data_IF_646962496962
#
_entry.id   IF_646962496962
#
_cell.length_a   1.000
_cell.length_b   1.000
_cell.length_c   1.000
_cell.angle_alpha   90.00
_cell.angle_beta   90.00
_cell.angle_gamma   90.00
#
_symmetry.space_group_name_H-M   'P 1'
#
loop_
_entity.id
_entity.type
_entity.pdbx_description
1 polymer ?
#
# COMPACT_ATOMS: atom_id res chain seq x y z
N UNK A 1 12.42 19.70 27.09
CA UNK A 1 10.85 18.84 27.21
C UNK A 1 10.46 19.12 26.10
N UNK A 2 9.66 20.41 25.90
CA UNK A 2 8.87 20.71 24.97
C UNK A 2 9.01 19.43 23.64
N UNK A 3 10.04 19.41 23.26
CA UNK A 3 10.66 18.92 22.06
C UNK A 3 10.52 17.43 21.94
N UNK A 4 10.61 16.73 22.56
CA UNK A 4 11.13 15.51 22.87
C UNK A 4 9.78 14.36 22.83
N UNK A 5 8.74 15.15 23.23
CA UNK A 5 7.22 14.71 22.74
C UNK A 5 6.44 14.75 21.80
N UNK A 6 6.82 16.18 21.27
CA UNK A 6 6.50 16.48 19.94
C UNK A 6 6.31 16.01 18.72
N UNK A 7 7.27 15.15 18.63
CA UNK A 7 8.02 14.27 16.95
C UNK A 7 6.20 13.27 17.27
N UNK A 8 7.04 12.74 18.10
CA UNK A 8 5.70 10.95 18.99
C UNK A 8 4.63 11.59 18.55
N UNK A 9 4.15 12.94 19.27
CA UNK A 9 2.86 13.12 19.19
C UNK A 9 2.17 13.50 18.02
N UNK A 10 2.82 14.33 17.35
CA UNK A 10 2.57 15.04 15.69
C UNK A 10 2.49 13.55 14.67
N UNK A 11 3.38 12.58 15.05
CA UNK A 11 3.49 11.36 14.38
C UNK A 11 2.03 10.44 14.64
N UNK A 12 1.86 10.15 16.06
CA UNK A 12 0.73 9.69 16.55
C UNK A 12 -0.82 10.58 16.09
N UNK A 13 -0.84 11.85 16.38
CA UNK A 13 -2.13 12.52 15.32
C UNK A 13 -2.06 11.91 14.04
N UNK A 14 -0.98 12.53 13.12
CA UNK A 14 -1.36 12.30 12.11
C UNK A 14 -1.51 11.03 11.62
N UNK A 15 -1.25 9.73 12.12
CA UNK A 15 -1.25 8.55 12.31
C UNK A 15 -3.01 8.29 11.91
N UNK A 16 -3.25 8.94 12.99
CA UNK A 16 -4.78 9.41 13.55
C UNK A 16 -5.44 9.66 12.47
N UNK A 17 -5.20 11.00 11.72
CA UNK A 17 -6.25 11.52 10.88
C UNK A 17 -6.13 11.06 9.87
N UNK A 18 -4.93 10.26 9.20
CA UNK A 18 -4.80 9.33 7.90
C UNK A 18 -5.42 8.19 8.12
N UNK A 19 -5.66 7.22 9.39
CA UNK A 19 -6.42 6.44 9.95
C UNK A 19 -8.14 6.43 9.47
N UNK A 20 -9.07 7.91 10.46
CA UNK A 20 -9.65 8.34 10.47
C UNK A 20 -10.28 8.49 8.48
N UNK A 21 -10.00 9.56 8.34
CA UNK A 21 -9.51 9.93 6.80
C UNK A 21 -9.43 8.76 5.79
N UNK A 22 -8.69 7.54 5.74
CA UNK A 22 -8.70 6.45 5.14
C UNK A 22 -9.68 5.86 5.55
N UNK A 23 -10.15 5.19 6.46
CA UNK A 23 -11.57 4.37 6.61
C UNK A 23 -12.91 5.60 6.31
N UNK A 24 -13.13 6.92 6.20
CA UNK A 24 -14.14 7.35 6.19
C UNK A 24 -14.03 7.37 4.13
N UNK A 25 -13.08 7.69 3.68
CA UNK A 25 -12.60 6.95 2.40
C UNK A 25 -12.85 5.62 1.87
N UNK A 26 -12.65 4.99 2.54
CA UNK A 26 -13.19 3.55 2.05
C UNK A 26 -14.37 3.42 2.22
N UNK A 27 -15.20 3.77 3.62
CA UNK A 27 -16.69 3.41 3.31
C UNK A 27 -17.28 4.13 2.46
N UNK A 28 -17.32 5.74 2.08
CA UNK A 28 -18.02 6.31 0.96
C UNK A 28 -17.12 5.09 -0.23
N UNK A 29 -16.32 5.16 -0.69
CA UNK A 29 -16.17 4.18 -2.24
C UNK A 29 -17.02 3.12 -1.83
N UNK A 30 -16.91 2.25 -0.54
CA UNK A 30 -18.05 1.19 -0.46
C UNK A 30 -19.30 1.11 -0.28
N UNK A 31 -20.04 2.59 -0.38
CA UNK A 31 -21.45 2.90 -0.21
C UNK A 31 -22.12 3.13 -1.25
N UNK A 32 -21.28 3.55 -2.48
CA UNK A 32 -21.73 3.83 -3.93
C UNK A 32 -21.02 3.33 -4.86
N UNK A 33 -21.18 3.13 -6.05
CA UNK A 33 -20.53 3.04 -7.34
C UNK A 33 -20.10 4.07 -7.47
N UNK A 34 -21.34 5.24 -7.45
CA UNK A 34 -20.77 6.63 -8.15
C UNK A 34 -20.10 6.92 -7.08
N UNK A 35 -19.62 6.55 -5.77
CA UNK A 35 -18.79 7.70 -4.99
C UNK A 35 -17.52 7.05 -5.19
N UNK A 36 -17.96 5.36 -5.57
CA UNK A 36 -16.24 4.51 -6.01
C UNK A 36 -15.54 5.20 -7.06
N UNK A 37 -16.86 5.69 -8.27
CA UNK A 37 -15.95 6.42 -9.68
C UNK A 37 -15.72 7.98 -9.30
N UNK A 38 -16.48 8.82 -8.57
CA UNK A 38 -16.16 9.76 -8.05
C UNK A 38 -14.78 10.19 -7.57
N UNK A 39 -14.32 9.38 -6.38
CA UNK A 39 -13.48 9.69 -5.54
C UNK A 39 -12.15 8.91 -5.85
N UNK A 40 -12.21 7.78 -6.62
CA UNK A 40 -11.46 6.73 -7.34
C UNK A 40 -10.17 7.04 -8.53
N UNK A 41 -11.34 7.54 -9.53
CA UNK A 41 -10.75 8.35 -10.56
C UNK A 41 -11.19 9.55 -10.97
N UNK A 42 -12.64 10.34 -10.88
CA UNK A 42 -12.72 11.94 -11.12
C UNK A 42 -12.13 12.73 -9.96
N UNK A 43 -11.60 12.19 -8.99
CA UNK A 43 -11.03 13.30 -8.07
C UNK A 43 -9.55 13.30 -8.37
N UNK A 44 -8.78 12.33 -8.52
CA UNK A 44 -7.66 12.32 -8.90
C UNK A 44 -6.90 12.86 -10.50
N UNK A 45 -7.87 12.83 -11.46
CA UNK A 45 -7.95 13.51 -12.50
C UNK A 45 -8.26 15.38 -12.59
N UNK A 46 -8.73 15.18 -11.71
CA UNK A 46 -9.84 16.67 -11.61
C UNK A 46 -8.19 17.74 -10.52
N UNK A 47 -7.69 16.93 -10.14
CA UNK A 47 -7.28 17.38 -9.30
C UNK A 47 -5.55 17.19 -9.34
N UNK A 48 -5.17 16.65 -10.54
CA UNK A 48 -4.04 16.18 -11.55
C UNK A 48 -2.98 17.52 -11.41
N UNK A 49 -3.71 18.95 -11.68
CA UNK A 49 -2.70 19.52 -11.82
C UNK A 49 -1.93 19.81 -10.70
N UNK A 50 -2.75 19.85 -9.78
CA UNK A 50 -1.99 20.00 -8.19
C UNK A 50 -1.01 19.39 -7.89
N UNK A 51 -0.47 18.13 -8.45
CA UNK A 51 0.83 17.18 -8.37
C UNK A 51 2.17 17.72 -8.64
N UNK A 52 2.86 17.79 -7.27
CA UNK A 52 4.33 18.82 -7.10
C UNK A 52 5.04 17.54 -7.66
N UNK A 53 6.08 17.97 -8.58
CA UNK A 53 7.24 17.04 -8.84
C UNK A 53 8.41 16.88 -7.67
N UNK A 54 8.33 15.35 -7.19
CA UNK A 54 9.14 14.85 -6.18
C UNK A 54 9.91 13.65 -6.55
N UNK A 55 10.93 13.27 -6.03
CA UNK A 55 11.70 12.44 -5.70
C UNK A 55 10.98 11.09 -5.79
N UNK A 56 11.38 10.82 -6.71
CA UNK A 56 10.95 9.02 -7.37
C UNK A 56 8.97 9.17 -8.41
N UNK A 57 8.94 10.91 -8.79
CA UNK A 57 7.83 10.31 -9.05
C UNK A 57 7.67 9.93 -10.30
N UNK A 58 8.32 8.73 -11.16
CA UNK A 58 8.46 8.37 -12.13
C UNK A 58 7.96 6.93 -11.52
N UNK A 59 8.24 6.43 -10.47
CA UNK A 59 7.96 5.15 -9.80
C UNK A 59 6.45 5.71 -9.07
N UNK A 60 6.04 6.56 -8.32
CA UNK A 60 4.87 6.67 -8.39
C UNK A 60 4.14 6.81 -9.35
N UNK A 61 4.33 7.52 -10.47
CA UNK A 61 3.44 7.77 -11.33
C UNK A 61 2.62 6.29 -12.12
N UNK A 62 3.76 5.48 -12.02
CA UNK A 62 3.66 4.35 -12.46
C UNK A 62 2.92 3.56 -11.94
N UNK A 63 2.77 3.21 -10.36
CA UNK A 63 2.37 3.02 -9.03
C UNK A 63 0.84 3.38 -9.18
N UNK A 64 0.31 4.96 -9.69
CA UNK A 64 -0.90 5.49 -9.08
C UNK A 64 -1.91 5.15 -11.03
N UNK A 65 -1.10 4.61 -11.81
CA UNK A 65 -1.20 4.76 -13.19
C UNK A 65 -2.24 2.78 -13.01
N UNK A 66 -1.30 2.56 -12.43
CA UNK A 66 -1.57 0.37 -12.01
C UNK A 66 -3.21 0.77 -10.81
N UNK A 67 -2.72 1.00 -10.42
CA UNK A 67 -4.07 1.81 -9.30
C UNK A 67 -4.95 2.42 -9.68
N UNK A 68 -4.58 2.88 -10.32
CA UNK A 68 -6.06 3.76 -11.39
C UNK A 68 -6.73 2.72 -11.95
N UNK A 69 -6.24 1.74 -12.76
CA UNK A 69 -6.42 0.81 -13.69
C UNK A 69 -7.37 -0.25 -12.68
N UNK A 70 -7.09 -0.74 -11.94
CA UNK A 70 -7.53 -1.97 -10.70
C UNK A 70 -8.42 -0.60 -10.39
N UNK A 71 -8.64 0.84 -10.03
CA UNK A 71 -9.90 1.23 -9.37
C UNK A 71 -10.88 1.35 -10.80
N UNK A 72 -10.59 1.56 -11.96
CA UNK A 72 -11.64 1.16 -12.92
C UNK A 72 -11.81 -0.06 -13.34
N UNK A 73 -10.71 -1.10 -13.01
CA UNK A 73 -11.29 -2.31 -12.91
C UNK A 73 -12.79 -2.88 -12.34
N UNK A 74 -12.39 -2.23 -11.17
CA UNK A 74 -13.90 -2.51 -9.77
C UNK A 74 -14.72 -2.01 -10.10
N UNK A 75 -14.70 -0.58 -11.42
CA UNK A 75 -16.05 0.14 -10.95
C UNK A 75 -16.71 -0.89 -12.37
N UNK A 76 -15.68 -1.50 -13.55
CA UNK A 76 -16.39 -1.58 -14.80
C UNK A 76 -17.28 -2.99 -14.00
N UNK A 77 -16.57 -3.99 -13.29
CA UNK A 77 -17.14 -4.88 -12.72
C UNK A 77 -18.23 -4.82 -12.04
N UNK A 78 -18.63 -3.79 -10.74
CA UNK A 78 -19.74 -3.46 -9.99
C UNK A 78 -20.59 -3.06 -10.54
N UNK A 79 -20.51 -2.03 -12.10
CA UNK A 79 -21.28 -1.86 -12.75
C UNK A 79 -21.79 -2.91 -14.04
N UNK A 80 -21.78 -4.41 -13.59
CA UNK A 80 -21.73 -5.59 -14.54
C UNK A 80 -21.44 -5.17 -16.30
N UNK A 81 -20.76 -4.06 -16.61
CA UNK A 81 -20.18 -4.31 -17.87
C UNK A 81 -18.89 -4.95 -18.00
N UNK A 82 -18.53 -5.95 -17.40
CA UNK A 82 -17.51 -6.96 -17.78
C UNK A 82 -18.10 -8.29 -16.71
N UNK A 83 -17.82 -9.54 -17.22
CA UNK A 83 -18.39 -10.89 -17.01
C UNK A 83 -16.73 -10.59 -15.76
N UNK A 84 -17.61 -11.39 -14.49
CA UNK A 84 -16.67 -11.53 -13.54
C UNK A 84 -15.31 -12.74 -13.51
N UNK A 85 -15.52 -13.08 -14.80
CA UNK A 85 -14.59 -14.06 -14.82
C UNK A 85 -13.53 -13.15 -15.54
N UNK A 86 -13.61 -11.99 -16.74
CA UNK A 86 -13.08 -10.89 -17.44
C UNK A 86 -12.41 -10.01 -16.16
N UNK A 87 -13.07 -10.21 -15.26
CA UNK A 87 -13.11 -9.09 -14.36
C UNK A 87 -11.28 -9.75 -13.43
N UNK A 88 -11.76 -11.29 -13.15
CA UNK A 88 -10.53 -11.65 -12.01
C UNK A 88 -9.30 -12.20 -13.14
N UNK A 89 -9.82 -12.28 -14.51
CA UNK A 89 -8.25 -12.22 -15.74
C UNK A 89 -7.78 -11.00 -15.14
N UNK A 90 -7.94 -9.85 -15.26
CA UNK A 90 -8.23 -8.71 -15.27
C UNK A 90 -6.84 -7.98 -14.13
N UNK A 91 -7.73 -8.63 -12.77
CA UNK A 91 -6.93 -8.98 -11.64
C UNK A 91 -5.86 -9.86 -11.54
N UNK A 92 -5.79 -10.68 -12.15
CA UNK A 92 -4.73 -11.02 -12.28
C UNK A 92 -3.57 -10.56 -12.84
N UNK A 93 -3.77 -10.26 -14.11
CA UNK A 93 -2.69 -9.34 -14.89
C UNK A 93 -2.28 -8.14 -13.72
N UNK A 94 -3.22 -7.57 -13.06
CA UNK A 94 -2.52 -6.52 -12.28
C UNK A 94 -1.87 -6.54 -11.32
N UNK A 95 -1.77 -8.18 -10.78
CA UNK A 95 -1.34 -8.34 -9.15
C UNK A 95 0.35 -8.56 -10.30
N UNK A 96 0.10 -9.69 -10.88
CA UNK A 96 1.61 -9.70 -12.09
C UNK A 96 1.87 -8.56 -12.20
N UNK A 97 1.44 -7.24 -13.17
CA UNK A 97 2.44 -6.63 -13.01
C UNK A 97 2.88 -5.54 -12.38
N UNK A 98 1.98 -5.30 -11.46
CA UNK A 98 2.06 -4.58 -9.85
C UNK A 98 3.78 -5.53 -9.23
N UNK A 99 3.70 -6.85 -9.07
CA UNK A 99 4.34 -7.86 -8.62
C UNK A 99 6.22 -7.57 -9.29
N UNK A 100 5.84 -7.69 -10.47
CA UNK A 100 7.03 -7.64 -11.78
C UNK A 100 7.66 -6.33 -11.37
N UNK A 101 7.06 -5.16 -11.31
CA UNK A 101 6.77 -3.90 -11.34
C UNK A 101 7.94 -3.92 -9.96
N UNK A 102 7.54 -4.15 -9.07
CA UNK A 102 8.32 -4.34 -7.37
C UNK A 102 9.99 -5.26 -7.81
N UNK A 103 9.79 -5.84 -8.50
CA UNK A 103 10.93 -6.84 -8.15
C UNK A 103 11.78 -6.16 -9.23
N UNK A 104 11.59 -6.10 -10.32
CA UNK A 104 12.61 -4.92 -11.66
C UNK A 104 13.03 -3.78 -11.00
N UNK A 105 12.42 -2.73 -10.15
CA UNK A 105 12.72 -1.90 -9.28
C UNK A 105 14.26 -2.41 -8.01
N UNK A 106 13.90 -3.10 -7.48
CA UNK A 106 14.41 -3.98 -6.66
C UNK A 106 15.75 -4.69 -7.05
N UNK A 107 15.24 -5.51 -7.98
CA UNK A 107 16.65 -5.91 -8.35
C UNK A 107 17.77 -4.46 -9.60
N UNK A 108 16.96 -3.60 -9.74
CA UNK A 108 17.73 -2.25 -10.49
C UNK A 108 18.62 -1.77 -9.39
N UNK A 109 17.85 -1.57 -8.07
CA UNK A 109 18.35 -0.74 -7.33
C UNK A 109 19.69 -1.89 -6.33
N UNK A 110 19.77 -3.07 -6.66
CA UNK A 110 20.60 -3.99 -6.30
C UNK A 110 20.31 -4.92 -4.79
N UNK A 111 18.51 -4.45 -4.40
CA UNK A 111 17.95 -4.98 -3.07
C UNK A 111 17.88 -6.35 -3.34
N UNK A 112 18.17 -7.03 -3.39
CA UNK A 112 18.32 -8.50 -3.54
C UNK A 112 17.33 -8.68 -2.14
N UNK A 113 17.71 -8.88 -1.47
CA UNK A 113 16.76 -9.61 0.36
C UNK A 113 15.21 -8.73 -0.09
N UNK A 114 15.08 -7.75 -0.47
CA UNK A 114 14.06 -6.75 -0.77
C UNK A 114 13.13 -7.75 -1.76
N UNK A 115 13.95 -7.65 -2.70
CA UNK A 115 13.77 -8.93 -4.21
C UNK A 115 12.60 -9.84 -3.91
N UNK A 116 13.86 -10.42 -2.70
CA UNK A 116 13.09 -12.09 -2.39
C UNK A 116 11.81 -12.26 -1.54
N UNK A 117 12.00 -11.05 -1.21
CA UNK A 117 10.28 -10.93 -0.09
C UNK A 117 9.34 -10.71 -1.20
N UNK A 118 9.47 -9.53 -2.13
CA UNK A 118 8.64 -9.28 -2.91
C UNK A 118 8.05 -11.09 -3.82
N UNK A 119 9.46 -11.89 -4.06
CA UNK A 119 9.10 -12.83 -5.02
C UNK A 119 8.31 -13.95 -3.93
N UNK A 120 8.46 -14.00 -2.59
CA UNK A 120 7.54 -15.08 -1.71
C UNK A 120 6.05 -13.69 -1.85
N UNK A 121 6.06 -12.68 -1.64
CA UNK A 121 5.00 -11.85 -1.90
C UNK A 121 3.83 -12.20 -2.74
N UNK A 122 4.41 -12.27 -3.83
CA UNK A 122 3.66 -12.80 -5.03
C UNK A 122 3.79 -14.28 -5.40
N UNK A 123 4.15 -14.92 -4.72
CA UNK A 123 3.83 -16.17 -4.65
C UNK A 123 2.65 -16.44 -3.92
N UNK A 124 2.70 -16.02 -2.85
CA UNK A 124 1.65 -16.06 -1.97
C UNK A 124 0.34 -15.54 -2.09
N UNK A 125 0.47 -14.49 -2.71
CA UNK A 125 -0.45 -13.64 -3.82
C UNK A 125 -0.95 -15.02 -4.93
N UNK A 126 0.05 -15.21 -5.71
CA UNK A 126 -0.47 -16.21 -6.63
C UNK A 126 -1.10 -17.51 -6.34
N UNK A 127 -0.42 -18.36 -4.94
CA UNK A 127 -1.34 -19.37 -4.44
C UNK A 127 -2.83 -18.62 -3.70
N UNK A 128 -3.21 -17.65 -3.21
CA UNK A 128 -4.94 -17.33 -3.05
C UNK A 128 -5.12 -17.29 -3.88
N UNK A 129 -4.92 -16.55 -5.37
CA UNK A 129 -5.95 -16.20 -6.49
C UNK A 129 -5.95 -17.74 -6.99
N UNK A 130 -5.20 -18.74 -7.06
CA UNK A 130 -5.73 -20.33 -7.85
C UNK A 130 -6.27 -20.89 -6.80
N UNK A 131 -6.19 -20.49 -5.44
CA UNK A 131 -7.39 -21.61 -4.58
C UNK A 131 -8.24 -20.52 -4.29
N UNK A 132 -8.77 -19.68 -4.57
CA UNK A 132 -9.54 -18.70 -4.55
C UNK A 132 -11.16 -19.39 -5.65
N UNK A 133 -11.97 -18.75 -5.41
CA UNK A 133 -12.95 -18.54 -6.13
C UNK A 133 -13.35 -17.26 -7.12
N UNK A 134 -14.71 -17.27 -7.90
CA UNK A 134 -15.00 -16.08 -8.56
C UNK A 134 -15.07 -15.02 -7.57
N UNK A 135 -15.05 -13.60 -7.94
CA UNK A 135 -15.03 -12.34 -7.64
C UNK A 135 -16.29 -12.33 -6.92
N UNK A 136 -17.23 -12.08 -6.21
CA UNK A 136 -18.22 -12.24 -5.48
C UNK A 136 -18.45 -10.32 -5.44
N UNK A 137 -19.81 -9.92 -6.01
CA UNK A 137 -20.38 -9.08 -6.23
C UNK A 137 -21.09 -8.43 -4.70
N UNK A 138 -20.92 -7.92 -3.68
CA UNK A 138 -21.34 -8.05 -1.83
C UNK A 138 -22.58 -7.01 -2.24
N UNK A 139 -22.68 -6.03 -3.18
CA UNK A 139 -23.36 -4.91 -3.63
C UNK A 139 -22.77 -3.73 -2.99
N UNK A 140 -23.61 -2.32 -3.93
CA UNK A 140 -23.10 -1.38 -3.64
C UNK A 140 -21.98 -0.72 -3.78
N UNK A 141 -20.61 -1.14 -4.34
CA UNK A 141 -19.82 -1.15 -4.28
C UNK A 141 -18.69 -1.93 -3.49
N UNK A 142 -19.35 -2.79 -2.67
CA UNK A 142 -18.57 -3.98 -2.06
C UNK A 142 -18.19 -4.98 -3.11
N UNK A 143 -16.91 -5.52 -2.81
CA UNK A 143 -16.46 -6.40 -3.75
C UNK A 143 -15.49 -7.97 -2.59
N UNK A 144 -15.56 -8.98 -3.15
CA UNK A 144 -14.05 -10.01 -2.43
C UNK A 144 -13.97 -10.31 -3.53
N UNK A 145 -12.67 -10.16 -3.72
CA UNK A 145 -11.94 -10.32 -4.72
C UNK A 145 -11.22 -11.98 -4.67
N UNK A 146 -11.47 -12.96 -5.73
CA UNK A 146 -11.06 -14.36 -6.03
C UNK A 146 -12.37 -15.10 -5.02
N UNK A 147 -13.59 -14.16 -4.52
CA UNK A 147 -14.44 -14.70 -3.59
C UNK A 147 -14.05 -15.63 -2.24
N UNK A 148 -13.14 -14.84 -1.51
CA UNK A 148 -12.06 -15.25 -0.13
C UNK A 148 -11.85 -14.38 -0.01
N UNK A 149 -11.82 -14.23 1.58
CA UNK A 149 -10.48 -13.23 2.21
C UNK A 149 -9.24 -13.77 1.99
N UNK A 150 -8.54 -12.98 2.66
CA UNK A 150 -7.00 -13.43 2.38
C UNK A 150 -6.82 -14.23 3.29
N UNK A 151 -5.78 -15.11 3.22
CA UNK A 151 -5.35 -16.29 4.50
C UNK A 151 -4.40 -15.16 5.32
N UNK A 152 -4.17 -15.09 6.70
CA UNK A 152 -3.48 -14.43 8.05
C UNK A 152 -2.36 -14.12 7.33
N UNK A 153 -1.42 -15.51 7.07
CA UNK A 153 -0.45 -15.37 6.38
C UNK A 153 0.09 -14.29 5.64
N UNK A 154 -0.57 -14.46 4.66
CA UNK A 154 -0.49 -12.94 3.48
C UNK A 154 -0.67 -11.76 3.94
N UNK A 155 -1.64 -11.15 4.80
CA UNK A 155 -1.69 -10.20 5.57
C UNK A 155 -0.31 -10.28 5.89
N UNK A 156 0.08 -10.65 7.09
CA UNK A 156 1.64 -10.87 7.90
C UNK A 156 2.72 -10.51 6.88
N UNK A 157 3.15 -11.40 5.86
CA UNK A 157 4.12 -11.56 4.77
C UNK A 157 3.71 -10.17 3.85
N UNK A 158 2.67 -9.28 3.57
CA UNK A 158 2.84 -8.11 2.49
C UNK A 158 3.19 -6.76 3.87
N UNK A 159 2.89 -7.10 5.41
CA UNK A 159 3.05 -6.13 6.37
C UNK A 159 4.49 -5.90 6.50
N UNK A 160 5.46 -7.59 6.58
CA UNK A 160 6.40 -7.09 6.66
C UNK A 160 7.34 -7.05 5.07
N UNK A 161 6.85 -6.79 4.36
CA UNK A 161 7.33 -6.47 3.16
C UNK A 161 6.93 -5.04 3.12
N UNK A 162 5.89 -4.98 3.29
CA UNK A 162 6.19 -2.86 3.57
C UNK A 162 6.55 -2.84 4.40
N UNK A 163 6.88 -2.80 5.93
CA UNK A 163 8.03 -1.99 6.67
C UNK A 163 9.49 -2.15 5.79
N UNK A 164 9.83 -3.59 5.03
CA UNK A 164 10.97 -3.13 4.51
C UNK A 164 11.12 -2.59 3.52
N UNK A 165 10.10 -2.63 2.77
CA UNK A 165 9.94 -1.35 1.73
C UNK A 165 9.96 0.35 1.59
N UNK A 166 9.09 0.26 3.30
CA UNK A 166 9.27 1.63 3.50
C UNK A 166 10.06 2.24 4.36
N UNK A 167 11.04 1.21 5.49
CA UNK A 167 12.15 1.53 5.90
C UNK A 167 13.29 1.32 5.42
N UNK A 168 13.79 0.46 4.53
CA UNK A 168 15.07 0.20 4.07
C UNK A 168 14.91 0.04 3.08
N UNK A 169 14.61 0.16 1.82
CA UNK A 169 14.80 0.85 0.51
C UNK A 169 14.12 2.37 0.38
N UNK A 170 12.81 2.96 1.18
CA UNK A 170 12.89 4.34 0.60
C UNK A 170 13.40 4.95 2.16
N UNK A 171 14.46 5.05 2.70
CA UNK A 171 15.33 5.59 4.03
C UNK A 171 15.60 6.37 3.15
N UNK A 172 16.03 7.26 2.22
CA UNK A 172 16.20 8.65 1.87
C UNK A 172 14.74 9.15 2.07
N UNK A 173 13.39 9.06 2.26
CA UNK A 173 12.84 9.62 2.97
C UNK A 173 12.75 10.67 4.36
N UNK A 174 13.44 9.44 5.07
CA UNK A 174 13.26 9.85 6.46
C UNK A 174 14.28 10.90 6.40
N UNK A 175 14.47 11.96 7.50
CA UNK A 175 13.57 11.67 8.84
C UNK A 175 11.78 11.94 8.86
N UNK A 176 11.20 12.20 7.71
CA UNK A 176 9.40 12.74 7.52
C UNK A 176 9.01 11.29 7.56
N UNK A 177 8.55 11.64 8.33
CA UNK A 177 7.36 9.63 8.15
C UNK A 177 6.36 10.32 7.89
N UNK A 178 6.02 11.34 7.49
CA UNK A 178 4.41 11.15 6.69
C UNK A 178 3.96 9.91 5.50
N UNK A 179 5.05 10.03 4.35
CA UNK A 179 4.57 8.92 3.02
C UNK A 179 4.91 7.17 4.82
N UNK A 180 5.59 7.34 5.69
CA UNK A 180 4.79 5.96 6.22
C UNK A 180 4.31 5.63 6.79
N UNK A 181 4.03 6.44 7.46
CA UNK A 181 2.53 6.69 8.32
C UNK A 181 1.09 6.53 7.72
N UNK A 182 0.86 7.20 6.51
CA UNK A 182 -0.06 7.30 5.17
C UNK A 182 0.01 5.75 4.99
N UNK A 183 1.11 5.07 4.62
CA UNK A 183 0.90 3.78 3.79
C UNK A 183 0.58 2.54 5.12
N UNK A 184 0.99 2.86 6.32
CA UNK A 184 0.76 2.14 7.43
C UNK A 184 -0.71 2.22 7.79
N UNK A 185 -1.03 3.55 7.96
CA UNK A 185 -3.03 3.61 7.86
C UNK A 185 -3.37 3.15 7.06
N UNK A 186 -3.17 2.84 5.76
CA UNK A 186 -3.96 2.08 4.95
C UNK A 186 -3.97 0.78 5.23
N UNK A 187 -2.91 -0.10 5.38
CA UNK A 187 -2.60 -1.32 5.63
C UNK A 187 -3.35 -1.70 7.08
N UNK A 188 -3.36 -1.06 8.08
CA UNK A 188 -4.56 -1.28 9.36
C UNK A 188 -5.92 -1.29 8.83
N UNK A 189 -6.01 -0.49 8.05
CA UNK A 189 -7.46 -0.34 7.42
C UNK A 189 -7.96 -1.19 6.60
N UNK A 190 -7.08 -2.29 5.38
CA UNK A 190 -6.88 -3.12 5.03
C UNK A 190 -7.07 -4.60 5.90
N UNK A 191 -6.45 -4.22 7.06
CA UNK A 191 -6.19 -5.97 7.82
C UNK A 191 -8.07 -5.71 8.50
N UNK A 192 -8.52 -5.04 8.80
CA UNK A 192 -9.70 -4.49 9.06
C UNK A 192 -10.99 -4.75 8.47
N UNK A 193 -10.87 -4.73 6.81
CA UNK A 193 -11.37 -5.10 5.86
C UNK A 193 -11.53 -6.54 5.67
N UNK A 194 -13.08 -6.92 5.22
CA UNK A 194 -13.44 -8.07 4.38
C UNK A 194 -12.79 -8.31 3.02
N UNK A 195 -12.38 -7.19 2.14
CA UNK A 195 -11.65 -7.54 1.13
C UNK A 195 -10.32 -6.52 1.64
N UNK A 196 -9.23 -6.91 1.95
CA UNK A 196 -7.94 -6.62 2.11
C UNK A 196 -7.21 -5.63 0.59
N UNK A 197 -7.28 -6.32 -0.33
CA UNK A 197 -6.90 -6.10 -1.16
C UNK A 197 -7.38 -4.63 -1.85
N UNK A 198 -8.99 -4.92 -1.96
CA UNK A 198 -9.57 -3.96 -1.95
C UNK A 198 -9.23 -2.27 -1.65
N UNK A 199 -9.59 -2.94 -0.03
CA UNK A 199 -9.52 -2.03 0.81
C UNK A 199 -7.75 -1.17 0.82
N UNK A 200 -6.69 -1.75 0.72
CA UNK A 200 -5.49 -1.33 0.74
C UNK A 200 -5.02 -0.58 -0.81
N UNK A 201 -5.70 -1.15 -1.64
CA UNK A 201 -5.25 -0.21 -3.24
C UNK A 201 -5.95 1.08 -3.23
N UNK A 202 -7.33 0.94 -2.97
CA UNK A 202 -7.94 2.48 -2.83
C UNK A 202 -7.60 3.13 -1.77
N UNK A 203 -7.53 2.45 -0.84
CA UNK A 203 -6.59 4.02 0.48
C UNK A 203 -5.63 4.00 0.46
N UNK A 204 -4.16 3.02 0.09
CA UNK A 204 -3.34 3.42 -0.22
C UNK A 204 -2.93 4.98 -1.58
N UNK A 205 -3.77 4.19 -2.87
CA UNK A 205 -3.37 5.47 -4.39
C UNK A 205 -4.12 6.56 -3.70
N UNK A 206 -5.35 7.10 -3.01
CA UNK A 206 -5.50 8.10 -2.42
C UNK A 206 -4.47 8.89 -1.51
N UNK A 207 -4.14 8.54 -0.66
CA UNK A 207 -3.33 9.05 0.36
C UNK A 207 -1.90 9.23 -0.86
N UNK A 208 -1.39 8.32 -0.90
CA UNK A 208 -0.14 8.61 -2.25
C UNK A 208 -0.46 9.71 -3.30
N UNK A 209 -1.51 9.72 -3.49
CA UNK A 209 -2.20 10.98 -4.16
C UNK A 209 -2.04 12.41 -4.13
N UNK A 210 -2.78 12.44 -2.37
CA UNK A 210 -2.51 13.66 -2.16
C UNK A 210 -1.34 13.80 -1.37
N UNK A 211 -0.14 13.04 -0.74
CA UNK A 211 0.82 13.45 -0.84
C UNK A 211 1.62 13.81 -2.09
N UNK A 212 1.38 13.67 -3.21
CA UNK A 212 1.88 14.49 -4.40
C UNK A 212 1.21 15.85 -4.60
N UNK A 213 0.31 15.85 -4.24
CA UNK A 213 -0.70 17.28 -4.04
C UNK A 213 -0.32 18.23 -3.48
N UNK A 214 -0.18 17.67 -1.96
CA UNK A 214 0.24 18.84 -1.32
C UNK A 214 1.73 18.57 -0.52
N UNK A 215 2.78 17.65 -1.04
CA UNK A 215 4.13 17.26 -1.16
C UNK A 215 4.24 16.96 0.68
N UNK A 216 3.66 16.13 1.33
CA UNK A 216 3.54 15.59 2.60
C UNK A 216 5.40 15.18 2.89
N UNK A 217 5.92 15.00 2.09
CA UNK A 217 7.70 14.45 1.86
C UNK A 217 8.18 15.81 2.72
N UNK A 218 7.67 16.77 2.30
CA UNK A 218 8.58 18.27 2.20
C UNK A 218 8.78 17.79 4.21
N UNK A 219 10.34 18.12 4.18
CA UNK A 219 10.22 18.34 6.06
C UNK A 219 9.80 19.41 6.77
N UNK A 220 9.34 20.48 5.30
CA UNK A 220 8.92 22.19 6.03
C UNK A 220 7.53 21.78 6.10
N UNK A 221 6.62 20.81 5.56
CA UNK A 221 5.25 20.21 5.43
C UNK A 221 4.98 20.46 6.77
N UNK A 222 3.99 21.24 7.94
CA UNK A 222 3.25 20.79 8.74
C UNK A 222 4.48 21.56 9.77
N UNK A 223 5.11 22.28 9.48
CA UNK A 223 6.00 22.83 10.41
C UNK A 223 6.80 21.82 11.02
N UNK A 224 8.43 22.79 11.37
CA UNK A 224 9.42 22.02 12.17
C UNK A 224 8.96 21.03 12.97
N UNK A 225 9.79 19.93 12.31
CA UNK A 225 9.66 18.72 13.25
C UNK A 225 8.53 17.69 13.52
N UNK A 226 7.29 17.93 12.42
CA UNK A 226 6.35 17.42 12.13
C UNK A 226 6.38 16.13 11.60
N UNK A 227 5.68 15.49 12.47
CA UNK A 227 5.80 13.72 11.75
C UNK A 227 7.08 13.11 11.22
N UNK A 228 8.47 13.97 12.34
CA UNK A 228 9.69 13.56 11.93
C UNK A 228 10.26 12.56 12.99
N UNK A 229 11.81 11.66 12.73
CA UNK A 229 12.05 11.01 13.70
C UNK A 229 13.72 10.73 13.13
N UNK A 230 14.74 11.49 14.02
CA UNK A 230 15.83 11.54 13.86
C UNK A 230 16.31 10.47 14.35
N UNK A 231 15.78 9.91 15.34
CA UNK A 231 16.61 8.46 16.10
C UNK A 231 16.34 7.12 15.03
N UNK A 232 14.97 7.36 14.45
CA UNK A 232 14.85 6.14 13.50
C UNK A 232 15.81 6.48 12.32
N UNK A 233 16.19 7.74 11.87
CA UNK A 233 16.82 7.96 10.86
C UNK A 233 18.08 7.17 11.31
N UNK A 234 18.79 7.57 12.11
CA UNK A 234 20.30 7.37 12.53
C UNK A 234 20.03 5.58 12.96
N UNK A 235 19.19 5.28 13.01
CA UNK A 235 19.51 3.76 13.43
C UNK A 235 19.01 3.31 12.14
N UNK A 236 18.35 3.54 11.11
CA UNK A 236 18.07 3.15 9.89
C UNK A 236 19.21 2.76 8.86
N UNK A 237 19.66 4.21 8.79
CA UNK A 237 20.91 4.37 8.13
C UNK A 237 22.39 4.11 8.27
N UNK A 238 22.39 2.99 9.30
CA UNK A 238 23.53 2.31 10.01
C UNK A 238 23.25 0.65 9.08
N UNK A 239 24.51 0.72 8.20
CA UNK A 239 24.28 -0.58 7.34
C UNK A 239 24.10 -2.11 7.80
N UNK A 240 24.62 -2.11 9.01
CA UNK A 240 24.86 -3.35 9.98
C UNK A 240 23.19 -3.50 10.19
N UNK A 241 22.35 -2.62 11.16
CA UNK A 241 21.47 -2.73 11.21
C UNK A 241 19.95 -3.05 10.26
N UNK A 242 20.76 -1.99 8.82
CA UNK A 242 19.43 -2.46 7.72
C UNK A 242 19.63 -3.65 7.37
N UNK A 243 20.90 -4.30 7.35
CA UNK A 243 21.34 -5.38 6.60
C UNK A 243 20.66 -6.89 7.76
N UNK A 244 20.93 -6.52 9.23
CA UNK A 244 20.12 -6.89 9.92
C UNK A 244 18.56 -7.31 10.11
N UNK A 245 18.05 -6.62 10.02
CA UNK A 245 16.46 -6.25 9.61
C UNK A 245 16.20 -6.63 8.45
N UNK A 246 16.63 -6.81 7.10
CA UNK A 246 16.44 -7.62 6.22
C UNK A 246 16.41 -8.90 6.01
N UNK A 247 17.42 -9.49 6.38
CA UNK A 247 17.59 -10.80 6.92
C UNK A 247 16.62 -11.45 8.40
N UNK A 248 16.24 -10.68 9.20
CA UNK A 248 15.04 -11.08 10.42
C UNK A 248 13.79 -10.59 9.44
N UNK A 249 13.40 -9.82 8.68
CA UNK A 249 12.12 -10.16 7.64
C UNK A 249 12.51 -10.96 7.09
N UNK A 250 13.16 -11.56 6.24
CA UNK A 250 13.19 -12.29 4.99
C UNK A 250 12.76 -13.69 5.80
N UNK A 251 13.38 -13.72 6.76
CA UNK A 251 13.09 -15.33 8.11
C UNK A 251 11.76 -15.30 7.80
N UNK A 252 11.46 -14.28 8.72
CA UNK A 252 9.96 -14.36 9.15
C UNK A 252 8.64 -13.66 7.82
N UNK A 253 8.93 -13.80 6.81
CA UNK A 253 8.44 -13.92 5.40
C UNK A 253 8.54 -15.45 5.10
N UNK A 254 9.32 -15.98 5.20
CA UNK A 254 9.61 -17.06 4.48
C UNK A 254 9.05 -18.47 5.52
N UNK A 255 9.40 -18.04 7.04
CA UNK A 255 8.42 -18.71 7.83
C UNK A 255 7.15 -18.74 7.94
N UNK A 256 6.53 -18.09 7.75
CA UNK A 256 4.84 -17.44 7.42
C UNK A 256 4.59 -18.28 6.21
N UNK A 257 5.45 -17.95 5.07
CA UNK A 257 5.11 -18.94 3.69
C UNK A 257 4.80 -20.25 3.97
N UNK A 258 5.94 -21.03 4.75
CA UNK A 258 6.04 -22.08 4.82
C UNK A 258 5.26 -22.42 5.78
N UNK A 259 4.07 -22.08 6.14
CA UNK A 259 3.03 -22.08 7.52
C UNK A 259 1.88 -22.67 6.51
N UNK A 260 1.88 -22.01 5.82
CA UNK A 260 0.21 -22.03 4.50
C UNK A 260 0.54 -23.46 3.69
N UNK A 261 1.56 -24.80 4.21
CA UNK A 261 1.46 -25.89 3.53
C UNK A 261 1.67 -26.84 4.58
N UNK A 262 1.80 -26.03 5.98
CA UNK A 262 1.55 -27.35 7.42
C UNK A 262 0.69 -26.90 8.21
N UNK A 263 -0.86 -26.03 8.10
CA UNK A 263 -1.57 -26.03 8.62
C UNK A 263 -2.86 -26.86 7.53
#
# INVERSE_FOLDING_TARGET
MKSALYSPLTSGLFLTLCGVYGYGFYWLVQSSIWFALMLTLVLPLLFWPLTQPVENAGEIKRILCLETGFNLLCFIAVSQWLSLTDFDKGLMVFFVLQSVGFILVQFKKKAYLSMLMSVVLAATIAYWMCSGEQTSLLGEGKLLLFGKAIPWQLSVIYGVWLIQLLFVEYRAVLPKLTLIIGHLASFLIAIGADDFFHARIVTASHLLFLSLCVNLKSIDWGGRGFATSNRLNQFIQGPAIRTALSKLFLVLVTSTYLSLFIL
#
